data_IF_493466836035
#
_entry.id   IF_493466836035
#
_cell.length_a   1.000
_cell.length_b   1.000
_cell.length_c   1.000
_cell.angle_alpha   90.00
_cell.angle_beta   90.00
_cell.angle_gamma   90.00
#
_symmetry.space_group_name_H-M   'P 1'
#
loop_
_entity.id
_entity.type
_entity.pdbx_description
1 polymer ?
#
# COMPACT_ATOMS: atom_id res chain seq x y z
N UNK A 1 -6.68 -13.96 -41.43
CA UNK A 1 -6.01 -13.85 -40.55
C UNK A 1 -5.16 -12.84 -40.34
N UNK A 2 -5.21 -12.24 -39.03
CA UNK A 2 -6.09 -11.68 -38.31
C UNK A 2 -6.10 -10.54 -37.59
N UNK A 3 -7.40 -9.69 -37.58
CA UNK A 3 -8.16 -8.65 -37.05
C UNK A 3 -8.59 -8.96 -35.73
N UNK A 4 -8.34 -10.11 -35.13
CA UNK A 4 -9.28 -10.19 -33.73
C UNK A 4 -8.56 -10.97 -32.65
N UNK A 5 -7.43 -10.27 -32.88
CA UNK A 5 -6.09 -10.79 -31.90
C UNK A 5 -5.50 -9.36 -30.73
N UNK A 6 -5.94 -8.49 -31.27
CA UNK A 6 -5.46 -7.33 -30.59
C UNK A 6 -6.87 -6.58 -29.92
N UNK A 7 -7.98 -7.18 -29.09
CA UNK A 7 -8.57 -7.34 -27.84
C UNK A 7 -8.77 -8.09 -26.86
N UNK A 8 -8.01 -9.29 -27.08
CA UNK A 8 -7.64 -9.78 -25.91
C UNK A 8 -6.89 -9.92 -24.56
N UNK A 9 -5.55 -8.87 -24.86
CA UNK A 9 -4.85 -8.94 -24.13
C UNK A 9 -4.35 -7.59 -23.25
N UNK A 10 -5.97 -6.45 -23.45
CA UNK A 10 -6.24 -5.29 -22.42
C UNK A 10 -6.70 -5.84 -21.42
N UNK A 11 -8.06 -7.52 -21.30
CA UNK A 11 -8.69 -7.88 -19.99
C UNK A 11 -8.05 -8.42 -19.53
N UNK A 12 -7.02 -9.07 -19.31
CA UNK A 12 -5.93 -9.98 -18.32
C UNK A 12 -5.38 -9.44 -17.09
N UNK A 13 -4.99 -8.16 -17.08
CA UNK A 13 -4.30 -7.46 -16.05
C UNK A 13 -4.93 -6.98 -15.04
N UNK A 14 -6.91 -6.82 -15.70
CA UNK A 14 -7.51 -6.44 -14.41
C UNK A 14 -8.55 -7.21 -13.18
N UNK A 15 -8.47 -8.37 -14.12
CA UNK A 15 -8.96 -9.50 -13.55
C UNK A 15 -7.84 -10.04 -12.17
N UNK A 16 -6.62 -10.02 -12.53
CA UNK A 16 -5.40 -10.21 -11.33
C UNK A 16 -5.50 -9.65 -9.92
N UNK A 17 -5.61 -7.97 -10.18
CA UNK A 17 -5.50 -7.09 -9.14
C UNK A 17 -6.93 -7.33 -8.43
N UNK A 18 -7.65 -7.01 -9.41
CA UNK A 18 -9.10 -7.13 -8.73
C UNK A 18 -9.37 -8.52 -7.54
N UNK A 19 -8.86 -9.38 -7.88
CA UNK A 19 -8.96 -10.53 -7.24
C UNK A 19 -8.22 -10.34 -5.72
N UNK A 20 -6.86 -10.04 -6.05
CA UNK A 20 -5.84 -9.74 -5.07
C UNK A 20 -6.65 -8.59 -3.87
N UNK A 21 -7.46 -7.66 -4.45
CA UNK A 21 -7.77 -6.28 -3.70
C UNK A 21 -9.26 -7.51 -3.20
N UNK A 22 -10.18 -7.78 -3.57
CA UNK A 22 -10.63 -8.38 -3.23
C UNK A 22 -10.38 -9.46 -1.74
N UNK A 23 -9.79 -10.23 -2.29
CA UNK A 23 -9.65 -10.88 -1.31
C UNK A 23 -8.75 -10.36 -0.14
N UNK A 24 -7.94 -8.62 -0.31
CA UNK A 24 -7.65 -8.00 0.85
C UNK A 24 -8.56 -7.57 1.82
N UNK A 25 -10.01 -7.42 0.26
CA UNK A 25 -11.19 -6.77 1.46
C UNK A 25 -11.92 -7.84 2.20
N UNK A 26 -12.22 -8.99 1.80
CA UNK A 26 -12.34 -10.20 2.52
C UNK A 26 -12.02 -10.42 3.70
N UNK A 27 -10.82 -10.50 3.74
CA UNK A 27 -9.90 -10.86 4.91
C UNK A 27 -10.17 -9.73 5.66
N UNK A 28 -10.15 -8.46 5.65
CA UNK A 28 -10.25 -7.00 6.21
C UNK A 28 -11.63 -7.13 7.06
N UNK A 29 -12.72 -7.38 6.43
CA UNK A 29 -14.18 -7.76 7.05
C UNK A 29 -14.20 -8.79 8.01
N UNK A 30 -13.78 -10.00 7.64
CA UNK A 30 -12.82 -10.70 8.79
C UNK A 30 -12.86 -10.48 9.72
N UNK A 31 -11.68 -9.76 9.91
CA UNK A 31 -10.70 -9.41 11.25
C UNK A 31 -11.97 -7.99 11.63
N UNK A 32 -12.12 -7.44 10.87
CA UNK A 32 -12.97 -6.13 11.80
C UNK A 32 -14.11 -7.05 12.54
N UNK A 33 -14.90 -7.93 11.87
CA UNK A 33 -16.34 -8.73 12.35
C UNK A 33 -15.63 -9.40 13.92
N UNK A 34 -14.61 -9.90 13.55
CA UNK A 34 -14.11 -10.66 15.07
C UNK A 34 -13.33 -9.54 15.90
N UNK A 35 -13.14 -8.39 16.02
CA UNK A 35 -13.21 -7.74 16.75
C UNK A 35 -14.31 -6.82 17.20
N UNK A 36 -15.68 -6.79 16.37
CA UNK A 36 -16.81 -6.20 17.34
C UNK A 36 -17.85 -6.89 17.55
N UNK A 37 -16.79 -8.56 17.48
CA UNK A 37 -17.60 -9.48 18.65
C UNK A 37 -16.96 -9.63 19.45
N UNK A 38 -15.60 -8.73 19.98
CA UNK A 38 -15.12 -8.89 21.06
C UNK A 38 -15.03 -7.80 21.70
N UNK A 39 -15.93 -6.51 21.42
CA UNK A 39 -15.54 -5.07 21.52
C UNK A 39 -16.64 -5.16 22.82
N UNK A 40 -16.03 -4.85 24.18
CA UNK A 40 -16.64 -4.63 25.66
C UNK A 40 -17.26 -3.30 25.57
N UNK A 41 -18.23 -3.16 26.54
CA UNK A 41 -19.25 -2.16 26.61
C UNK A 41 -18.14 -1.03 27.38
N UNK A 42 -18.42 0.28 26.46
CA UNK A 42 -17.54 1.62 26.72
C UNK A 42 -16.51 1.13 26.56
N UNK A 43 -16.07 0.59 25.45
CA UNK A 43 -15.07 0.75 24.51
C UNK A 43 -15.65 0.98 22.65
N UNK A 44 -15.14 1.62 22.37
CA UNK A 44 -15.18 1.85 20.87
C UNK A 44 -13.94 2.03 20.21
N UNK A 45 -14.40 1.43 19.19
CA UNK A 45 -13.26 1.74 17.74
C UNK A 45 -13.44 2.08 16.67
N UNK A 46 -12.93 2.92 16.14
CA UNK A 46 -12.31 3.89 15.30
C UNK A 46 -11.80 3.06 13.84
N UNK A 47 -12.11 3.37 12.79
CA UNK A 47 -11.90 3.23 11.45
C UNK A 47 -11.64 4.56 10.60
N UNK A 48 -10.76 4.73 10.07
CA UNK A 48 -10.58 6.18 9.44
C UNK A 48 -9.97 5.76 8.42
N UNK A 49 -10.09 6.42 7.36
CA UNK A 49 -8.86 6.92 6.09
C UNK A 49 -7.77 7.64 6.21
N UNK A 50 -6.37 6.92 5.61
CA UNK A 50 -5.33 8.09 5.96
C UNK A 50 -5.36 9.17 5.37
N UNK A 51 -4.91 10.01 6.30
CA UNK A 51 -5.03 11.39 6.37
C UNK A 51 -4.27 12.27 5.35
N UNK A 52 -2.83 11.43 4.98
CA UNK A 52 -1.52 12.05 3.78
C UNK A 52 -2.54 12.76 2.72
N UNK A 53 -3.69 12.39 2.10
CA UNK A 53 -3.99 13.48 1.04
C UNK A 53 -4.74 14.95 1.58
N UNK A 54 -4.40 15.80 0.92
CA UNK A 54 -4.63 17.21 1.48
C UNK A 54 -5.97 17.82 1.11
N UNK A 55 -6.65 16.73 -0.08
CA UNK A 55 -8.69 17.51 -0.18
C UNK A 55 -8.99 16.36 -0.66
N UNK A 56 -10.54 15.67 -0.25
CA UNK A 56 -11.56 14.53 -0.29
C UNK A 56 -11.68 14.61 0.82
N UNK A 57 -13.32 13.60 0.95
CA UNK A 57 -13.88 13.13 2.28
C UNK A 57 -12.61 12.12 2.99
N UNK A 58 -12.71 11.92 4.23
CA UNK A 58 -11.82 11.38 4.93
C UNK A 58 -13.30 10.34 6.11
N UNK A 59 -13.25 9.41 5.02
CA UNK A 59 -14.33 8.67 6.04
C UNK A 59 -13.67 8.28 7.32
N UNK A 60 -14.38 8.23 8.13
CA UNK A 60 -14.05 7.71 9.87
C UNK A 60 -15.80 6.74 9.96
N UNK A 61 -15.22 5.78 10.53
CA UNK A 61 -16.59 4.78 11.16
C UNK A 61 -16.20 4.88 12.87
N UNK A 62 -17.17 5.12 13.38
CA UNK A 62 -16.92 4.54 15.12
C UNK A 62 -17.74 3.81 15.40
N UNK A 63 -17.26 2.25 16.26
CA UNK A 63 -17.94 1.33 16.65
C UNK A 63 -18.04 1.32 17.85
N UNK A 64 -19.28 1.10 18.64
CA UNK A 64 -19.65 1.41 20.28
C UNK A 64 -20.26 0.09 20.38
N UNK A 65 -19.78 -0.69 21.62
CA UNK A 65 -20.92 -1.87 22.33
C UNK A 65 -21.65 -1.23 23.21
N UNK A 66 -23.11 -1.14 22.62
CA UNK A 66 -24.34 -0.87 23.74
C UNK A 66 -25.37 -1.86 24.08
N UNK A 67 -25.05 -2.35 25.44
CA UNK A 67 -25.38 -3.48 25.77
C UNK A 67 -24.92 -5.02 25.20
N UNK A 68 -26.04 -5.54 24.44
CA UNK A 68 -26.03 -6.98 23.39
C UNK A 68 -25.52 -6.32 21.89
N UNK A 69 -25.71 -5.41 21.95
CA UNK A 69 -25.34 -4.65 20.59
C UNK A 69 -24.23 -4.04 20.33
N UNK A 70 -23.87 -3.44 18.87
CA UNK A 70 -22.61 -2.87 18.07
C UNK A 70 -23.53 -2.36 17.25
N UNK A 71 -23.14 -0.67 17.71
CA UNK A 71 -23.82 0.43 16.98
C UNK A 71 -22.35 0.94 16.20
N UNK A 72 -22.34 1.24 14.27
CA UNK A 72 -21.74 2.05 13.69
C UNK A 72 -22.49 3.07 13.68
N UNK A 73 -21.18 4.67 13.81
CA UNK A 73 -21.79 6.16 13.49
C UNK A 73 -21.10 6.44 12.40
N UNK A 74 -21.21 7.32 11.77
CA UNK A 74 -21.24 8.30 10.75
C UNK A 74 -21.20 9.12 10.80
N UNK A 75 -20.23 10.49 11.25
CA UNK A 75 -20.93 11.80 11.38
C UNK A 75 -20.75 12.70 9.86
N UNK A 76 -22.03 13.26 9.95
CA UNK A 76 -22.07 14.15 8.63
C UNK A 76 -20.79 15.06 8.18
N UNK A 77 -20.02 15.60 9.19
CA UNK A 77 -18.52 15.91 8.82
C UNK A 77 -17.34 15.40 7.81
N UNK A 78 -17.71 13.80 8.33
CA UNK A 78 -16.56 12.99 7.83
C UNK A 78 -17.33 12.51 6.38
N UNK A 79 -18.18 13.20 5.56
CA UNK A 79 -18.67 13.06 4.28
C UNK A 79 -18.51 14.64 3.65
N UNK A 80 -18.34 14.20 2.48
CA UNK A 80 -17.46 15.06 1.16
C UNK A 80 -18.04 16.47 1.34
N UNK A 81 -16.99 17.59 1.64
CA UNK A 81 -17.38 18.78 1.76
C UNK A 81 -18.31 19.80 0.59
N UNK A 82 -17.95 19.18 -0.25
CA UNK A 82 -18.51 19.63 -1.42
C UNK A 82 -20.15 19.44 -1.73
N UNK A 83 -21.08 20.34 -1.79
CA UNK A 83 -22.53 19.91 -1.63
C UNK A 83 -23.22 19.36 -2.09
N UNK A 84 -22.62 19.28 -3.48
CA UNK A 84 -23.13 18.10 -4.83
C UNK A 84 -22.99 16.55 -4.56
N UNK A 85 -21.72 16.26 -3.85
CA UNK A 85 -21.25 15.27 -3.52
C UNK A 85 -21.60 14.73 -2.49
N UNK A 86 -21.28 15.71 -1.11
CA UNK A 86 -22.44 15.29 -0.18
C UNK A 86 -23.89 14.67 0.05
N UNK A 87 -24.91 15.36 -1.04
CA UNK A 87 -25.96 14.88 -1.58
C UNK A 87 -25.88 13.49 -1.62
N UNK A 88 -24.71 13.28 -3.01
CA UNK A 88 -25.29 11.92 -3.36
C UNK A 88 -24.12 10.96 -2.26
N UNK A 89 -23.50 10.75 -1.46
CA UNK A 89 -22.80 10.00 -0.62
C UNK A 89 -24.30 9.87 0.76
N UNK A 90 -24.97 10.88 0.70
CA UNK A 90 -26.32 10.59 1.66
C UNK A 90 -27.06 9.75 1.25
N UNK A 91 -27.51 10.06 0.11
CA UNK A 91 -28.60 8.98 -1.03
C UNK A 91 -28.19 7.93 -1.13
N UNK A 92 -26.31 7.59 -1.32
CA UNK A 92 -26.05 5.95 -1.52
C UNK A 92 -25.75 5.46 -0.04
N UNK A 93 -25.72 6.59 1.05
CA UNK A 93 -25.71 5.75 2.51
C UNK A 93 -27.11 5.10 2.41
N UNK A 94 -28.29 5.67 2.63
CA UNK A 94 -29.57 5.57 2.78
C UNK A 94 -29.76 4.01 2.07
N UNK A 95 -29.23 4.36 0.64
CA UNK A 95 -29.88 2.67 -0.09
C UNK A 95 -28.96 1.77 0.56
N UNK A 96 -27.25 1.53 0.66
CA UNK A 96 -26.84 1.08 1.44
C UNK A 96 -27.21 0.75 2.66
N UNK A 97 -28.67 1.03 2.95
CA UNK A 97 -29.26 0.73 4.30
C UNK A 97 -28.42 1.34 5.97
N UNK A 98 -28.03 2.55 5.64
CA UNK A 98 -27.68 3.13 6.88
C UNK A 98 -28.97 3.93 7.43
N UNK A 99 -29.07 3.99 8.75
CA UNK A 99 -30.52 4.67 8.94
C UNK A 99 -29.79 6.35 9.57
N UNK A 100 -29.84 7.27 8.75
CA UNK A 100 -29.79 8.51 9.37
C UNK A 100 -30.96 9.32 10.68
N UNK A 101 -29.96 9.72 11.56
CA UNK A 101 -30.33 10.65 12.49
C UNK A 101 -30.98 11.94 11.97
N UNK A 102 -32.10 12.32 12.39
CA UNK A 102 -32.76 13.73 11.91
C UNK A 102 -32.44 14.80 12.91
N UNK A 103 -31.78 14.54 14.19
CA UNK A 103 -31.43 15.55 14.75
C UNK A 103 -29.84 15.96 14.89
N UNK A 104 -28.93 15.39 14.31
CA UNK A 104 -27.45 15.73 14.25
C UNK A 104 -27.32 15.48 12.78
N UNK A 105 -27.81 15.01 12.25
CA UNK A 105 -27.53 14.19 10.68
C UNK A 105 -26.37 13.29 10.59
N UNK A 106 -26.34 12.21 11.43
CA UNK A 106 -25.58 11.32 11.86
C UNK A 106 -26.11 9.96 11.33
N UNK A 107 -25.60 9.06 10.62
CA UNK A 107 -25.95 7.51 10.25
C UNK A 107 -25.33 6.83 11.01
N UNK A 108 -26.11 5.86 11.07
CA UNK A 108 -26.04 4.40 12.70
C UNK A 108 -26.71 3.28 11.73
N UNK A 109 -25.57 2.23 12.38
CA UNK A 109 -26.21 0.81 11.95
C UNK A 109 -25.94 0.54 13.05
N UNK A 110 -27.00 -0.50 13.28
CA UNK A 110 -26.92 -1.52 14.70
C UNK A 110 -27.05 -3.06 14.03
N UNK A 111 -26.31 -4.07 15.08
CA UNK A 111 -26.29 -5.13 14.72
C UNK A 111 -26.28 -5.71 16.29
N UNK A 112 -27.26 -6.91 15.95
CA UNK A 112 -26.83 -7.87 17.19
C UNK A 112 -25.22 -8.58 17.36
N UNK A 113 -24.63 -9.14 18.18
CA UNK A 113 -23.80 -9.54 17.96
C UNK A 113 -23.60 -11.06 17.41
N UNK A 114 -24.45 -11.82 16.89
CA UNK A 114 -24.59 -12.56 16.22
C UNK A 114 -24.93 -12.41 14.51
N UNK A 115 -25.06 -10.69 14.44
CA UNK A 115 -24.92 -10.03 12.97
C UNK A 115 -23.56 -9.51 12.54
N UNK A 116 -22.66 -9.43 13.45
CA UNK A 116 -21.44 -8.73 13.08
C UNK A 116 -20.97 -8.71 11.87
N UNK A 117 -21.03 -9.68 11.22
CA UNK A 117 -20.63 -10.07 9.99
C UNK A 117 -20.78 -9.07 9.42
N UNK A 118 -22.68 -9.06 9.30
CA UNK A 118 -23.18 -8.17 8.14
C UNK A 118 -23.25 -6.28 8.51
N UNK A 119 -22.90 -6.48 9.81
CA UNK A 119 -22.16 -4.74 9.80
C UNK A 119 -20.58 -4.63 9.48
N UNK A 120 -19.59 -4.96 9.70
CA UNK A 120 -18.73 -5.67 8.76
C UNK A 120 -18.51 -5.18 7.44
N UNK A 121 -19.65 -6.06 6.86
CA UNK A 121 -19.95 -5.68 5.71
C UNK A 121 -20.18 -4.82 5.02
N UNK A 122 -21.44 -3.84 5.55
CA UNK A 122 -22.17 -2.91 5.20
C UNK A 122 -20.48 -1.74 5.81
N UNK A 123 -20.28 -1.82 6.46
CA UNK A 123 -18.88 -0.50 6.95
C UNK A 123 -17.76 -0.80 5.82
N UNK A 124 -17.76 -1.76 5.41
CA UNK A 124 -16.12 -2.27 3.99
C UNK A 124 -16.89 -1.69 2.80
N UNK A 125 -18.67 -1.85 3.03
CA UNK A 125 -18.82 -1.63 1.36
C UNK A 125 -19.08 -0.21 1.26
N UNK A 126 -19.16 0.55 2.38
CA UNK A 126 -19.43 1.83 2.44
C UNK A 126 -17.62 2.55 2.37
N UNK A 127 -16.61 1.77 2.57
CA UNK A 127 -16.10 2.55 2.37
C UNK A 127 -15.15 2.26 1.09
N UNK A 128 -15.31 1.09 0.24
CA UNK A 128 -15.49 1.21 -1.30
C UNK A 128 -16.01 2.04 -1.80
N UNK A 129 -17.51 2.27 -1.71
CA UNK A 129 -18.13 2.68 -2.83
C UNK A 129 -18.37 4.39 -2.30
N UNK A 130 -18.47 4.67 -1.05
CA UNK A 130 -18.86 5.83 -0.59
C UNK A 130 -17.77 6.73 -0.88
N UNK A 131 -16.84 6.12 0.10
CA UNK A 131 -15.56 6.49 0.37
C UNK A 131 -13.88 6.47 -0.79
N UNK A 132 -14.09 5.79 -1.75
CA UNK A 132 -13.36 5.13 -2.69
C UNK A 132 -12.35 4.75 -2.39
N UNK A 133 -12.28 4.10 -1.65
CA UNK A 133 -10.80 3.46 -0.61
C UNK A 133 -10.53 2.09 -1.36
N UNK A 134 -9.64 2.40 -2.15
CA UNK A 134 -9.15 1.19 -2.84
C UNK A 134 -8.67 0.15 -2.56
N UNK A 135 -8.10 0.08 -0.88
CA UNK A 135 -7.70 -0.94 -0.80
C UNK A 135 -7.41 -1.08 1.07
N UNK A 136 -7.29 -1.61 1.62
CA UNK A 136 -7.58 -1.66 3.25
C UNK A 136 -6.36 -1.12 3.80
N UNK A 137 -5.31 -1.25 3.33
CA UNK A 137 -3.78 -0.83 3.69
C UNK A 137 -4.15 0.97 4.20
N UNK A 138 -4.96 1.51 3.52
CA UNK A 138 -5.17 2.63 3.33
C UNK A 138 -5.63 3.25 4.40
N UNK A 139 -6.50 2.17 5.55
CA UNK A 139 -7.14 2.65 6.61
C UNK A 139 -6.28 2.77 7.91
N UNK A 140 -6.76 3.69 8.71
CA UNK A 140 -5.49 3.74 9.78
C UNK A 140 -6.83 3.41 11.11
N UNK A 141 -6.28 3.48 12.30
CA UNK A 141 -7.46 3.62 13.56
C UNK A 141 -7.26 2.12 14.69
N UNK A 142 -8.21 1.86 15.30
CA UNK A 142 -8.23 1.20 16.56
C UNK A 142 -8.77 -0.27 16.05
N UNK A 143 -9.02 -0.40 14.98
CA UNK A 143 -8.98 -1.71 14.30
C UNK A 143 -7.15 -1.85 13.87
N UNK A 144 -6.48 -2.25 14.79
CA UNK A 144 -5.19 -2.86 13.94
C UNK A 144 -5.04 -3.22 12.97
N UNK A 145 -4.45 -3.36 12.01
CA UNK A 145 -4.48 -4.26 11.59
C UNK A 145 -4.09 -5.56 12.60
N UNK A 146 -4.50 -6.40 12.77
CA UNK A 146 -4.53 -7.35 14.04
C UNK A 146 -4.24 -8.68 12.91
N UNK A 147 -2.76 -8.05 11.61
CA UNK A 147 -1.90 -9.26 12.39
C UNK A 147 -2.43 -9.66 13.40
N UNK A 148 -3.78 -10.78 14.07
CA UNK A 148 -2.96 -11.79 14.15
C UNK A 148 -1.59 -11.94 14.14
N UNK A 149 -0.57 -11.96 15.45
CA UNK A 149 0.80 -13.12 15.00
C UNK A 149 0.03 -14.03 14.11
N UNK A 150 -0.30 -14.14 12.80
CA UNK A 150 0.01 -15.16 11.73
C UNK A 150 1.80 -15.55 12.27
N UNK A 151 1.88 -16.58 12.29
CA UNK A 151 2.63 -16.82 13.02
C UNK A 151 3.50 -16.41 11.81
N UNK A 152 4.55 -16.03 12.03
CA UNK A 152 5.25 -15.13 11.09
C UNK A 152 6.20 -15.93 11.11
N UNK A 153 6.50 -16.87 9.90
CA UNK A 153 7.10 -18.18 9.57
C UNK A 153 8.67 -17.53 9.63
N UNK A 154 9.33 -16.71 10.96
CA UNK A 154 10.47 -16.48 10.75
C UNK A 154 11.45 -17.60 10.49
N UNK A 155 11.67 -17.75 8.91
CA UNK A 155 12.72 -18.96 8.76
C UNK A 155 13.87 -18.52 8.79
N UNK A 156 15.02 -18.95 9.49
CA UNK A 156 16.24 -19.12 9.17
C UNK A 156 16.93 -19.26 7.80
N UNK A 157 17.12 -18.85 7.01
CA UNK A 157 17.68 -19.86 5.53
C UNK A 157 19.21 -20.07 5.93
N UNK A 158 19.41 -21.30 5.98
CA UNK A 158 20.24 -21.85 5.71
C UNK A 158 21.57 -21.66 5.03
N UNK A 159 20.81 -21.54 3.45
CA UNK A 159 22.14 -21.30 2.15
C UNK A 159 21.16 -20.60 1.57
N UNK A 160 21.72 -19.46 0.58
CA UNK A 160 21.00 -18.78 -0.22
C UNK A 160 20.18 -19.22 -1.28
N UNK A 161 20.00 -20.48 -1.66
CA UNK A 161 18.80 -21.19 -2.59
C UNK A 161 17.98 -21.32 -1.63
N UNK A 162 17.87 -21.43 -0.03
CA UNK A 162 16.74 -21.52 1.12
C UNK A 162 16.13 -20.26 0.81
N UNK A 163 16.67 -19.42 0.61
CA UNK A 163 16.29 -17.87 1.17
C UNK A 163 15.82 -17.39 -0.74
N UNK A 164 16.46 -17.57 -1.65
CA UNK A 164 16.26 -17.23 -3.07
C UNK A 164 14.25 -17.95 -2.93
N UNK A 165 14.16 -19.69 -2.48
CA UNK A 165 12.91 -19.86 -2.79
C UNK A 165 11.71 -19.12 -2.32
N UNK A 166 12.21 -18.75 -0.58
CA UNK A 166 11.24 -18.28 0.36
C UNK A 166 10.92 -16.91 -0.36
N UNK A 167 11.80 -16.13 -1.07
CA UNK A 167 11.74 -14.73 -1.84
C UNK A 167 10.42 -14.69 -2.80
N UNK A 168 11.46 -15.91 -3.66
CA UNK A 168 10.26 -16.15 -4.80
C UNK A 168 8.84 -16.63 -4.17
N UNK A 169 8.58 -17.28 -3.13
CA UNK A 169 7.09 -18.09 -2.59
C UNK A 169 6.49 -17.03 -2.22
N UNK A 170 7.16 -15.93 -1.78
CA UNK A 170 6.18 -14.72 -1.06
C UNK A 170 6.24 -13.41 -1.95
N UNK A 171 6.89 -13.36 -3.20
CA UNK A 171 6.59 -12.76 -3.82
C UNK A 171 5.08 -13.34 -5.24
N UNK A 172 5.26 -14.43 -4.96
CA UNK A 172 4.64 -14.95 -6.04
C UNK A 172 3.00 -15.14 -5.53
N UNK A 173 3.12 -15.41 -4.17
CA UNK A 173 1.66 -15.32 -2.90
C UNK A 173 1.70 -13.56 -3.13
N UNK A 174 2.59 -12.79 -3.38
CA UNK A 174 1.92 -11.28 -3.23
C UNK A 174 1.14 -10.70 -4.54
N UNK A 175 1.47 -11.15 -5.72
CA UNK A 175 1.93 -10.75 -7.00
C UNK A 175 0.41 -12.14 -7.32
N UNK A 176 0.16 -12.35 -6.59
CA UNK A 176 -0.95 -13.73 -7.79
C UNK A 176 0.02 -14.51 -8.92
N UNK A 177 0.93 -13.95 -9.09
CA UNK A 177 1.72 -15.05 -10.23
C UNK A 177 2.57 -15.52 -10.35
N UNK A 178 2.88 -16.48 -11.12
CA UNK A 178 4.49 -16.86 -10.96
C UNK A 178 5.76 -15.52 -11.56
N UNK A 179 6.84 -15.38 -10.25
CA UNK A 179 7.74 -14.49 -10.59
C UNK A 179 8.73 -14.62 -11.63
N UNK A 180 8.79 -13.74 -12.53
CA UNK A 180 9.83 -14.16 -13.68
C UNK A 180 11.67 -13.84 -13.12
N UNK A 181 12.33 -14.35 -13.88
CA UNK A 181 13.86 -13.73 -13.02
C UNK A 181 14.36 -13.68 -14.10
N UNK A 182 15.10 -13.08 -14.25
CA UNK A 182 15.87 -12.35 -15.26
C UNK A 182 17.18 -13.77 -15.70
N UNK A 183 18.04 -12.98 -16.75
CA UNK A 183 19.21 -13.90 -16.72
C UNK A 183 20.45 -14.00 -16.52
N UNK A 184 20.26 -12.95 -15.67
CA UNK A 184 21.36 -12.42 -14.32
C UNK A 184 20.62 -13.02 -13.10
N UNK A 185 19.72 -13.50 -12.85
CA UNK A 185 18.86 -14.19 -11.55
C UNK A 185 18.28 -13.29 -10.46
N UNK A 186 18.19 -12.13 -11.36
CA UNK A 186 17.23 -10.94 -10.67
C UNK A 186 16.03 -10.79 -11.05
N UNK A 187 15.00 -10.57 -10.07
CA UNK A 187 13.94 -10.14 -10.01
C UNK A 187 13.26 -8.67 -10.50
N UNK A 188 12.74 -8.36 -11.75
CA UNK A 188 12.26 -7.16 -12.36
C UNK A 188 11.02 -6.61 -11.22
N UNK A 189 11.06 -5.43 -10.79
CA UNK A 189 10.31 -4.74 -9.87
C UNK A 189 9.36 -3.91 -11.50
N UNK A 190 8.07 -3.76 -10.24
CA UNK A 190 7.15 -2.90 -11.51
C UNK A 190 7.42 -1.46 -11.19
N UNK A 191 8.67 -0.88 -11.66
CA UNK A 191 8.72 0.61 -11.36
C UNK A 191 8.34 0.93 -12.70
N UNK A 192 7.11 0.91 -13.75
CA UNK A 192 7.30 1.51 -14.95
C UNK A 192 8.07 2.12 -15.99
N UNK A 193 8.78 3.70 -15.78
CA UNK A 193 10.37 3.51 -16.61
C UNK A 193 11.29 3.46 -16.18
N UNK A 194 11.45 3.60 -14.83
CA UNK A 194 12.74 2.97 -14.21
C UNK A 194 12.50 1.41 -13.97
N UNK A 195 14.21 1.34 -14.60
CA UNK A 195 15.06 0.08 -14.88
C UNK A 195 15.33 -0.49 -13.53
N UNK A 196 14.28 -1.34 -12.70
CA UNK A 196 14.98 -1.64 -11.23
C UNK A 196 14.58 -2.93 -11.04
N UNK A 197 15.44 -3.85 -9.78
CA UNK A 197 15.21 -5.18 -9.43
C UNK A 197 15.64 -5.60 -8.08
N UNK A 198 15.50 -6.76 -8.12
CA UNK A 198 15.21 -7.61 -6.64
C UNK A 198 16.40 -8.49 -7.04
N UNK A 199 17.42 -8.45 -5.98
CA UNK A 199 18.60 -9.07 -5.94
C UNK A 199 18.73 -9.84 -4.79
N UNK A 200 18.86 -11.33 -4.74
CA UNK A 200 19.32 -11.92 -3.45
C UNK A 200 20.98 -12.25 -3.22
N UNK A 201 22.04 -11.52 -2.25
CA UNK A 201 23.15 -11.28 -2.58
C UNK A 201 23.54 -12.78 -2.31
N UNK A 202 24.83 -13.45 -2.70
CA UNK A 202 24.89 -14.80 -2.33
C UNK A 202 25.77 -14.70 -1.52
N UNK A 203 26.37 -13.97 -0.69
CA UNK A 203 27.18 -13.88 0.42
C UNK A 203 26.61 -14.00 1.63
N UNK A 204 25.52 -13.40 1.57
CA UNK A 204 24.90 -13.06 2.95
C UNK A 204 23.44 -12.93 2.86
N UNK A 205 22.57 -13.24 3.50
CA UNK A 205 20.93 -13.54 3.57
C UNK A 205 20.34 -11.80 3.49
N UNK A 206 20.43 -10.87 2.19
CA UNK A 206 20.10 -9.94 2.37
C UNK A 206 19.48 -9.84 0.41
N UNK A 207 18.65 -8.97 1.12
CA UNK A 207 18.25 -8.70 -0.58
C UNK A 207 18.01 -6.91 -0.98
N UNK A 208 18.78 -6.85 -1.57
CA UNK A 208 19.13 -5.76 -2.59
C UNK A 208 18.56 -5.17 -4.02
N UNK A 209 17.49 -3.98 -3.34
CA UNK A 209 16.46 -3.24 -4.34
C UNK A 209 17.91 -1.97 -5.16
N UNK A 210 17.56 -2.51 -6.50
CA UNK A 210 18.74 -1.28 -7.01
C UNK A 210 17.96 -0.92 -8.49
N UNK A 211 18.48 -0.12 -9.05
CA UNK A 211 17.84 0.41 -9.74
C UNK A 211 18.33 1.75 -10.71
N UNK A 212 18.11 2.17 -12.07
CA UNK A 212 19.36 3.31 -12.59
C UNK A 212 18.12 4.29 -12.16
N UNK A 213 18.39 5.26 -11.49
CA UNK A 213 17.92 6.10 -11.44
C UNK A 213 17.74 7.88 -11.72
N UNK A 214 18.88 7.62 -12.59
CA UNK A 214 19.01 9.08 -13.63
C UNK A 214 19.85 8.22 -14.84
N UNK A 215 19.42 7.89 -15.48
CA UNK A 215 19.83 7.39 -17.02
C UNK A 215 21.17 8.14 -17.53
N UNK A 216 21.58 9.55 -17.33
CA UNK A 216 22.76 9.85 -17.42
C UNK A 216 23.07 11.34 -16.63
N UNK A 217 24.18 11.45 -16.51
CA UNK A 217 24.50 12.54 -15.76
C UNK A 217 25.39 13.39 -16.98
N UNK A 218 24.95 14.70 -16.99
CA UNK A 218 26.08 15.80 -17.47
C UNK A 218 27.19 16.72 -16.96
N UNK A 219 27.12 16.46 -15.51
CA UNK A 219 28.06 17.01 -14.76
C UNK A 219 28.48 15.82 -13.64
N UNK A 220 29.58 15.13 -14.18
CA UNK A 220 30.07 14.13 -12.98
C UNK A 220 30.18 14.41 -11.89
N UNK A 221 31.09 15.90 -11.86
CA UNK A 221 31.63 16.22 -10.42
C UNK A 221 30.64 16.39 -9.35
N UNK A 222 29.16 17.74 -10.02
CA UNK A 222 28.10 18.11 -9.74
C UNK A 222 27.47 16.38 -8.53
N UNK A 223 27.02 15.59 -9.41
CA UNK A 223 26.59 13.92 -9.28
C UNK A 223 27.14 13.73 -8.02
N UNK A 224 28.98 13.78 -8.27
CA UNK A 224 29.38 12.93 -6.83
C UNK A 224 29.29 13.70 -5.74
N UNK A 225 29.11 15.42 -6.12
CA UNK A 225 28.90 16.13 -4.70
C UNK A 225 27.55 15.56 -4.12
N UNK A 226 26.36 15.70 -5.05
CA UNK A 226 25.21 15.31 -4.92
C UNK A 226 25.08 13.93 -3.95
N UNK A 227 25.64 13.23 -4.48
CA UNK A 227 25.35 11.95 -3.79
C UNK A 227 26.45 11.86 -2.51
N UNK A 228 27.20 12.68 -2.15
CA UNK A 228 28.30 12.76 -0.84
C UNK A 228 27.68 13.37 0.06
N UNK A 229 26.74 14.38 -0.40
CA UNK A 229 26.23 15.63 0.78
C UNK A 229 24.60 15.08 1.11
N UNK A 230 23.97 14.81 0.19
CA UNK A 230 22.49 14.30 0.11
C UNK A 230 22.26 13.51 0.75
N UNK A 231 20.78 14.16 1.87
CA UNK A 231 20.41 12.87 2.75
C UNK A 231 19.25 12.67 2.51
N UNK A 232 19.01 11.59 2.00
CA UNK A 232 17.51 11.19 1.53
C UNK A 232 16.82 10.64 3.01
N UNK A 233 15.69 11.33 2.54
CA UNK A 233 14.27 10.80 3.81
C UNK A 233 14.06 9.35 3.92
N UNK A 234 14.54 8.34 3.26
CA UNK A 234 14.68 7.12 3.27
C UNK A 234 15.66 6.64 4.12
N UNK A 235 15.67 5.77 5.45
CA UNK A 235 16.72 5.33 5.73
C UNK A 235 16.77 3.78 5.24
N UNK A 236 18.23 3.81 4.69
CA UNK A 236 19.06 2.77 4.35
C UNK A 236 18.98 2.75 2.60
N UNK A 237 18.26 3.69 1.99
CA UNK A 237 18.77 3.97 0.25
C UNK A 237 20.10 4.67 0.43
N UNK A 238 21.04 4.25 -0.56
CA UNK A 238 22.05 4.57 -0.91
C UNK A 238 22.22 4.97 -2.62
N UNK A 239 22.58 6.26 -2.84
CA UNK A 239 22.97 6.48 -4.30
C UNK A 239 24.31 6.53 -4.69
N UNK A 240 24.44 5.58 -5.68
CA UNK A 240 25.92 5.52 -5.97
C UNK A 240 26.31 5.83 -7.58
N UNK A 241 27.20 6.55 -7.82
CA UNK A 241 27.71 6.90 -9.44
C UNK A 241 28.12 5.96 -9.61
N UNK A 242 27.58 5.54 -11.01
CA UNK A 242 28.45 4.57 -11.82
C UNK A 242 28.48 4.84 -13.13
N UNK A 243 29.75 4.46 -13.40
CA UNK A 243 29.84 6.06 -14.88
C UNK A 243 29.49 6.80 -14.92
N UNK A 244 28.12 6.83 -15.94
CA UNK A 244 27.33 8.68 -16.24
C UNK A 244 25.90 8.23 -15.38
N UNK A 245 25.78 7.15 -14.80
CA UNK A 245 24.63 6.91 -14.07
C UNK A 245 24.76 7.19 -12.35
N UNK A 246 23.52 7.67 -12.07
CA UNK A 246 23.03 7.43 -10.82
C UNK A 246 22.57 5.85 -10.20
N UNK A 247 22.42 4.97 -9.46
CA UNK A 247 21.72 4.27 -9.28
C UNK A 247 21.51 3.52 -7.69
N UNK A 248 20.90 3.91 -7.56
CA UNK A 248 19.97 3.89 -6.41
C UNK A 248 20.22 2.35 -5.41
N UNK A 249 20.36 2.13 -4.52
CA UNK A 249 20.47 0.67 -3.72
C UNK A 249 19.54 0.81 -2.54
N UNK A 250 19.25 0.13 -2.04
CA UNK A 250 18.28 -0.31 -0.79
C UNK A 250 18.45 -1.37 -0.68
N UNK A 251 18.78 -2.11 0.84
CA UNK A 251 19.31 -3.05 1.44
C UNK A 251 18.52 -3.59 2.52
N UNK A 252 17.89 -4.90 2.57
CA UNK A 252 16.93 -4.98 3.38
C UNK A 252 17.91 -6.65 3.83
N UNK A 253 18.31 -6.60 5.29
CA UNK A 253 18.85 -7.89 5.92
C UNK A 253 17.48 -8.74 6.16
N UNK A 254 17.83 -10.60 5.55
CA UNK A 254 17.24 -11.01 5.92
C UNK A 254 18.13 -12.45 6.74
N UNK A 255 18.60 -12.53 7.56
CA UNK A 255 18.86 -13.30 8.47
C UNK A 255 17.82 -14.02 8.90
N UNK A 256 17.27 -13.31 9.45
CA UNK A 256 15.69 -14.23 9.78
C UNK A 256 14.04 -13.63 8.75
N UNK A 257 13.97 -14.56 8.02
CA UNK A 257 13.53 -13.78 6.88
C UNK A 257 11.70 -13.90 7.54
N UNK A 258 11.27 -13.51 6.86
CA UNK A 258 10.08 -13.38 7.06
C UNK A 258 8.92 -12.49 5.63
N UNK A 259 7.79 -12.59 5.06
CA UNK A 259 6.98 -12.13 4.20
C UNK A 259 7.13 -10.81 4.49
N UNK A 260 6.77 -10.11 5.49
CA UNK A 260 7.53 -8.74 5.62
C UNK A 260 8.69 -8.34 5.00
N UNK A 261 9.58 -8.85 5.46
CA UNK A 261 10.88 -8.00 5.11
C UNK A 261 11.01 -7.72 3.13
N UNK A 262 10.14 -8.80 2.79
CA UNK A 262 10.03 -8.31 1.33
C UNK A 262 8.91 -7.10 0.64
N UNK A 263 8.14 -7.46 1.41
CA UNK A 263 6.71 -6.19 1.57
C UNK A 263 7.55 -5.16 1.80
N UNK A 264 8.20 -4.51 3.11
CA UNK A 264 8.59 -3.31 3.79
C UNK A 264 9.92 -3.23 2.48
N UNK A 265 10.51 -3.54 2.25
CA UNK A 265 11.43 -3.63 0.93
C UNK A 265 11.35 -3.05 -0.35
N UNK A 266 10.05 -3.73 -0.76
CA UNK A 266 9.49 -3.20 -2.20
C UNK A 266 8.66 -2.06 -1.94
N UNK A 267 7.86 -1.90 -0.86
CA UNK A 267 6.76 -0.35 -0.54
C UNK A 267 8.11 0.30 -0.33
N UNK A 268 8.99 0.51 0.66
CA UNK A 268 9.93 1.65 0.52
C UNK A 268 10.50 1.90 -0.76
N UNK A 269 10.76 1.02 -1.68
CA UNK A 269 11.37 1.09 -2.87
C UNK A 269 10.39 2.15 -3.48
N UNK A 270 9.64 1.35 -3.82
CA UNK A 270 8.20 1.87 -5.10
C UNK A 270 7.82 3.55 -4.68
N UNK A 271 8.09 3.52 -3.39
CA UNK A 271 7.82 4.94 -2.57
C UNK A 271 9.03 6.22 -3.20
N UNK A 272 10.32 5.62 -2.95
CA UNK A 272 11.50 6.45 -3.18
C UNK A 272 11.47 6.60 -4.78
N UNK A 273 10.75 5.86 -5.63
CA UNK A 273 11.29 5.66 -6.81
C UNK A 273 9.71 6.88 -7.17
N UNK A 274 8.79 6.66 -6.96
CA UNK A 274 7.84 7.76 -6.95
C UNK A 274 7.85 9.30 -6.80
N UNK A 275 8.04 8.79 -5.25
CA UNK A 275 8.26 10.56 -4.94
C UNK A 275 9.80 10.93 -4.57
N UNK A 276 11.27 10.56 -4.25
CA UNK A 276 12.04 11.09 -4.26
C UNK A 276 13.11 11.20 -5.49
N UNK A 277 12.74 10.30 -6.35
CA UNK A 277 13.57 9.90 -7.53
C UNK A 277 12.93 11.39 -8.34
N UNK A 278 12.13 12.00 -9.02
CA UNK A 278 11.35 12.96 -9.53
C UNK A 278 12.50 14.34 -9.17
N UNK A 279 12.70 14.43 -7.95
CA UNK A 279 13.59 15.57 -7.18
C UNK A 279 15.07 15.44 -6.89
N UNK A 280 15.60 14.45 -7.14
CA UNK A 280 17.16 13.64 -7.62
C UNK A 280 17.06 14.30 -9.23
N UNK A 281 16.72 13.32 -10.30
CA UNK A 281 16.48 13.52 -11.42
C UNK A 281 16.82 15.03 -12.20
N UNK A 282 15.48 16.31 -10.91
CA UNK A 282 15.24 17.76 -11.28
C UNK A 282 17.21 18.14 -10.72
N UNK A 283 17.29 18.08 -9.86
CA UNK A 283 18.50 18.51 -9.32
C UNK A 283 19.58 18.22 -10.21
N UNK A 284 19.71 17.04 -10.70
CA UNK A 284 20.87 16.78 -11.83
C UNK A 284 20.74 16.57 -12.96
N UNK A 285 19.84 16.63 -13.35
CA UNK A 285 19.26 17.71 -15.04
C UNK A 285 19.30 19.13 -15.00
N UNK A 286 18.49 19.73 -14.37
CA UNK A 286 18.59 21.50 -14.34
C UNK A 286 20.37 21.56 -14.77
N UNK A 287 20.86 22.42 -15.67
CA UNK A 287 21.88 23.15 -15.31
C UNK A 287 21.60 23.95 -13.68
N UNK A 288 22.90 24.45 -13.94
CA UNK A 288 23.56 25.46 -12.95
C UNK A 288 22.96 26.67 -13.97
N UNK A 289 21.99 27.36 -13.94
CA UNK A 289 22.03 28.41 -14.01
C UNK A 289 22.49 29.08 -13.33
N UNK A 290 23.74 29.30 -13.36
CA UNK A 290 24.76 30.37 -12.41
C UNK A 290 24.06 31.90 -12.85
N UNK A 291 24.04 32.56 -11.55
CA UNK A 291 23.69 34.07 -11.63
C UNK A 291 25.06 34.33 -12.82
N UNK A 292 24.72 35.38 -13.55
CA UNK A 292 25.47 36.19 -14.42
C UNK A 292 26.21 36.93 -13.62
N UNK A 293 27.76 37.03 -13.46
CA UNK A 293 28.79 37.49 -13.17
C UNK A 293 29.33 38.26 -14.35
#
# INVERSE_FOLDING_TARGET
MGADDMRADDMRGDVDFDTAVNEAWARYRHLLAALLSDLDDGQELIVEQNLEIPEGSHGVLSFSACEDRIVCTIVEGDLHPHPDVLRENIADLELLGWDRDDGDGSFTSEADRAQVDALAALATTTLIEIWGVGHPAFLTGDVPARHEPALEVIALPARHSDLRAMVLEALETMSGHPVLVDDDGDIPLPTGEVKSWLRILPTRPTLEFFGTVVEHVTDLPAAYRFVATETLPYTGIKLVVHDTCIVAVLTVEATAFSRHNVAAGIGQWLQFVEEVRPEIVAALTHDACGPDL
#
